data_IF_838373574719
#
_entry.id   IF_838373574719
#
_cell.length_a   1.000
_cell.length_b   1.000
_cell.length_c   1.000
_cell.angle_alpha   90.00
_cell.angle_beta   90.00
_cell.angle_gamma   90.00
#
_symmetry.space_group_name_H-M   'P 1'
#
loop_
_entity.id
_entity.type
_entity.pdbx_description
1 polymer ?
#
# COMPACT_ATOMS: atom_id res chain seq x y z
N UNK A 1 13.09 -45.65 -37.95
CA UNK A 1 12.03 -44.80 -38.49
C UNK A 1 11.75 -43.31 -37.24
N UNK A 2 12.19 -42.40 -37.89
CA UNK A 2 12.39 -41.31 -36.60
C UNK A 2 11.08 -40.18 -36.27
N UNK A 3 10.26 -40.37 -35.56
CA UNK A 3 9.09 -38.77 -35.19
C UNK A 3 10.20 -38.24 -34.44
N UNK A 4 10.26 -36.84 -35.16
CA UNK A 4 10.37 -35.45 -34.64
C UNK A 4 9.24 -34.87 -34.31
N UNK A 5 9.64 -34.65 -32.61
CA UNK A 5 8.78 -33.60 -31.63
C UNK A 5 8.69 -32.19 -32.28
N UNK A 6 7.31 -31.65 -32.89
CA UNK A 6 6.79 -30.78 -32.95
C UNK A 6 6.95 -29.44 -32.26
N UNK A 7 8.21 -28.41 -32.29
CA UNK A 7 7.98 -27.54 -31.40
C UNK A 7 6.68 -26.79 -31.36
N UNK A 8 5.98 -26.17 -30.29
CA UNK A 8 5.56 -25.18 -30.11
C UNK A 8 5.59 -23.91 -30.97
N UNK A 9 4.51 -22.89 -31.51
CA UNK A 9 5.04 -21.87 -32.06
C UNK A 9 5.29 -20.50 -31.02
N UNK A 10 6.15 -20.11 -30.61
CA UNK A 10 6.54 -18.90 -29.65
C UNK A 10 6.13 -17.64 -30.27
N UNK A 11 4.34 -17.33 -29.79
CA UNK A 11 4.05 -16.31 -30.37
C UNK A 11 4.87 -15.63 -29.94
N UNK A 12 6.05 -14.86 -30.79
CA UNK A 12 6.18 -13.56 -30.72
C UNK A 12 5.31 -12.39 -31.36
N UNK A 13 4.66 -11.47 -30.25
CA UNK A 13 4.52 -10.52 -30.24
C UNK A 13 5.43 -9.07 -31.12
N UNK A 14 5.28 -9.30 -32.46
CA UNK A 14 5.60 -7.90 -33.08
C UNK A 14 5.06 -6.77 -32.73
N UNK A 15 5.97 -5.89 -31.43
CA UNK A 15 5.00 -4.55 -31.31
C UNK A 15 5.88 -3.81 -32.91
N UNK A 16 4.93 -3.28 -33.35
CA UNK A 16 5.14 -2.64 -34.57
C UNK A 16 5.42 -1.00 -33.92
N UNK A 17 6.88 -0.67 -34.44
CA UNK A 17 6.96 0.60 -33.70
C UNK A 17 6.10 1.98 -34.57
N UNK A 18 5.25 1.91 -34.16
CA UNK A 18 4.12 3.17 -34.32
C UNK A 18 2.93 3.25 -33.63
N UNK A 19 3.07 2.32 -32.67
CA UNK A 19 2.32 2.59 -31.49
C UNK A 19 2.71 3.62 -30.88
N UNK A 20 1.70 4.93 -31.17
CA UNK A 20 2.16 6.61 -30.22
C UNK A 20 2.65 6.13 -29.09
N UNK A 21 3.39 6.87 -28.53
CA UNK A 21 4.11 6.66 -27.11
C UNK A 21 2.46 7.71 -26.38
N UNK A 22 1.56 8.30 -27.02
CA UNK A 22 0.44 8.42 -26.71
C UNK A 22 -0.30 7.28 -26.03
N UNK A 23 -0.31 6.36 -26.20
CA UNK A 23 -1.52 5.30 -25.77
C UNK A 23 -0.57 3.89 -24.29
N UNK A 24 1.04 4.99 -24.21
CA UNK A 24 1.40 3.91 -23.31
C UNK A 24 1.21 4.86 -21.38
N UNK A 25 0.55 5.73 -21.86
CA UNK A 25 -0.42 6.01 -20.70
C UNK A 25 -1.93 6.25 -19.91
N UNK A 26 -1.97 5.76 -18.91
CA UNK A 26 -3.46 5.02 -18.81
C UNK A 26 -4.12 6.68 -18.77
N UNK A 27 -5.23 6.65 -19.89
CA UNK A 27 -6.08 7.67 -19.94
C UNK A 27 -7.46 7.74 -18.45
N UNK A 28 -7.98 9.10 -18.55
CA UNK A 28 -9.04 9.16 -17.58
C UNK A 28 -10.20 8.85 -18.62
N UNK A 29 -11.16 7.97 -17.78
CA UNK A 29 -11.91 7.71 -18.08
C UNK A 29 -13.27 8.19 -17.63
N UNK A 30 -14.36 8.53 -18.02
CA UNK A 30 -15.66 9.01 -17.57
C UNK A 30 -16.30 8.40 -16.72
N UNK A 31 -16.60 8.48 -15.24
CA UNK A 31 -16.93 7.52 -14.13
C UNK A 31 -16.10 6.73 -13.26
N UNK A 32 -14.67 7.04 -13.57
CA UNK A 32 -13.56 6.71 -12.73
C UNK A 32 -13.82 7.40 -11.32
N UNK A 33 -12.93 7.27 -10.46
CA UNK A 33 -12.83 8.14 -9.07
C UNK A 33 -11.08 8.51 -9.25
N UNK A 34 -10.72 9.89 -9.43
CA UNK A 34 -9.27 10.57 -9.27
C UNK A 34 -9.13 11.01 -8.50
N UNK A 35 -7.74 10.94 -8.33
CA UNK A 35 -7.08 11.44 -6.49
C UNK A 35 -6.61 12.85 -7.35
N UNK A 36 -7.06 14.04 -7.04
CA UNK A 36 -6.53 15.38 -7.17
C UNK A 36 -5.56 16.31 -6.54
N UNK A 37 -4.00 16.33 -6.73
CA UNK A 37 -3.52 16.34 -5.73
C UNK A 37 -2.96 18.20 -6.06
N UNK A 38 -3.21 18.54 -4.91
CA UNK A 38 -3.22 20.23 -5.07
C UNK A 38 -1.73 20.94 -4.38
N UNK A 39 -1.23 22.17 -4.87
CA UNK A 39 -0.17 22.24 -4.75
C UNK A 39 -0.14 23.15 -2.86
N UNK A 40 -1.20 22.83 -2.20
CA UNK A 40 -1.02 22.80 -0.63
C UNK A 40 -0.69 22.24 -0.06
N UNK A 41 -0.38 20.45 -0.82
CA UNK A 41 -0.25 19.22 -0.38
C UNK A 41 -1.53 18.71 -0.23
N UNK A 42 -3.26 18.98 0.15
CA UNK A 42 -4.33 18.71 0.03
C UNK A 42 -4.55 17.58 -0.94
N UNK A 43 -5.15 16.33 -1.03
CA UNK A 43 -5.36 15.84 -1.63
C UNK A 43 -6.96 15.45 -1.79
N UNK A 44 -8.18 15.41 -2.70
CA UNK A 44 -9.14 15.43 -3.14
C UNK A 44 -9.80 14.49 -3.68
N UNK A 45 -10.62 13.19 -3.06
CA UNK A 45 -11.04 12.24 -4.24
C UNK A 45 -12.36 12.60 -5.37
N UNK A 46 -12.08 12.37 -6.38
CA UNK A 46 -13.28 12.53 -7.09
C UNK A 46 -13.54 11.95 -8.09
N UNK A 47 -14.81 11.47 -7.86
CA UNK A 47 -15.31 10.82 -9.29
C UNK A 47 -16.13 11.38 -10.61
N UNK A 48 -15.49 11.16 -11.40
CA UNK A 48 -15.50 12.03 -12.84
C UNK A 48 -16.48 11.79 -13.49
N UNK A 49 -18.05 12.37 -13.22
CA UNK A 49 -19.53 11.96 -13.78
C UNK A 49 -19.42 13.14 -15.03
N UNK A 50 -19.33 12.87 -16.33
CA UNK A 50 -19.71 13.81 -17.35
C UNK A 50 -20.90 15.07 -17.50
N UNK A 51 -20.54 15.85 -17.41
CA UNK A 51 -21.35 16.99 -17.47
C UNK A 51 -21.88 17.51 -15.78
N UNK A 52 -20.24 17.54 -14.96
CA UNK A 52 -20.22 17.90 -13.82
C UNK A 52 -19.32 18.79 -13.79
N UNK A 53 -18.94 19.60 -12.97
CA UNK A 53 -18.24 21.06 -12.41
C UNK A 53 -18.10 20.18 -10.96
N UNK A 54 -16.52 20.11 -11.14
CA UNK A 54 -15.41 19.84 -10.02
C UNK A 54 -15.06 21.08 -9.30
N UNK A 55 -15.32 21.17 -8.15
CA UNK A 55 -14.59 22.56 -7.29
C UNK A 55 -13.54 21.75 -6.21
N UNK A 56 -12.35 22.77 -6.68
CA UNK A 56 -11.33 22.21 -5.59
C UNK A 56 -11.28 24.01 -4.43
N UNK A 57 -12.31 24.25 -4.54
CA UNK A 57 -12.43 25.46 -3.06
C UNK A 57 -11.65 26.71 -3.76
N UNK A 58 -10.89 26.95 -2.63
CA UNK A 58 -9.51 27.71 -3.56
C UNK A 58 -8.86 28.02 -4.64
N UNK A 59 -8.69 26.60 -5.40
CA UNK A 59 -7.79 26.01 -6.45
C UNK A 59 -8.39 26.50 -7.34
N UNK A 60 -9.95 27.20 -7.44
CA UNK A 60 -10.86 27.24 -8.58
C UNK A 60 -12.15 26.13 -8.90
N UNK A 61 -12.53 25.96 -9.96
CA UNK A 61 -13.60 24.55 -10.19
C UNK A 61 -13.38 24.82 -12.13
N UNK A 62 -13.13 23.15 -12.09
CA UNK A 62 -13.42 22.47 -13.70
C UNK A 62 -14.62 21.98 -13.97
N UNK A 63 -14.10 21.89 -15.39
CA UNK A 63 -15.67 20.90 -15.95
C UNK A 63 -14.81 19.70 -16.05
N UNK A 64 -15.68 18.12 -15.48
CA UNK A 64 -15.09 17.09 -15.77
C UNK A 64 -14.84 16.56 -17.14
N UNK A 65 -15.58 17.29 -18.16
CA UNK A 65 -15.40 16.40 -19.53
C UNK A 65 -14.00 17.11 -19.80
N UNK A 66 -13.72 18.18 -19.55
CA UNK A 66 -12.37 18.76 -19.85
C UNK A 66 -10.97 17.84 -19.39
N UNK A 67 -11.19 16.88 -18.85
CA UNK A 67 -10.15 16.25 -17.15
C UNK A 67 -10.56 14.78 -18.32
N UNK A 68 -11.77 14.16 -18.51
CA UNK A 68 -12.05 13.21 -19.33
C UNK A 68 -10.99 12.81 -20.65
N UNK A 69 -10.19 11.94 -20.95
CA UNK A 69 -9.79 11.15 -21.95
C UNK A 69 -7.87 12.08 -22.04
N UNK A 70 -7.79 12.60 -20.40
CA UNK A 70 -6.16 13.12 -20.55
C UNK A 70 -5.50 11.96 -19.68
N UNK A 71 -3.91 12.40 -19.88
CA UNK A 71 -3.37 11.37 -19.29
C UNK A 71 -3.79 11.70 -17.85
N UNK A 72 -3.39 10.32 -16.90
CA UNK A 72 -2.66 10.71 -15.24
C UNK A 72 -1.35 11.24 -15.27
N UNK A 73 -1.23 11.85 -14.23
CA UNK A 73 0.01 12.54 -14.16
C UNK A 73 0.72 13.76 -14.35
N UNK A 74 0.21 13.95 -14.93
CA UNK A 74 0.43 15.48 -15.46
C UNK A 74 -0.60 16.76 -14.83
N UNK A 75 -0.11 17.88 -14.67
CA UNK A 75 -0.44 19.16 -14.14
C UNK A 75 -1.31 19.99 -14.62
N UNK A 76 -2.29 20.50 -14.55
CA UNK A 76 -3.35 21.17 -15.30
C UNK A 76 -3.41 22.03 -14.92
N UNK A 77 -3.45 23.33 -14.90
CA UNK A 77 -3.88 24.75 -14.71
C UNK A 77 -5.43 24.95 -15.11
N UNK A 78 -6.00 25.77 -14.35
CA UNK A 78 -7.37 26.23 -14.53
C UNK A 78 -7.27 27.74 -15.27
N UNK A 79 -7.22 28.21 -16.21
CA UNK A 79 -6.94 29.25 -16.51
C UNK A 79 -8.16 30.06 -16.91
N UNK A 80 -9.77 30.08 -16.99
CA UNK A 80 -10.41 30.53 -17.31
C UNK A 80 -11.99 30.71 -15.78
N UNK A 81 -12.47 31.49 -15.90
CA UNK A 81 -13.84 30.94 -15.07
C UNK A 81 -14.46 30.49 -15.23
N UNK A 82 -15.09 29.71 -16.54
CA UNK A 82 -15.74 28.75 -16.99
C UNK A 82 -14.95 27.22 -16.93
N UNK A 83 -14.13 27.03 -16.12
CA UNK A 83 -13.27 26.21 -15.80
C UNK A 83 -12.57 25.49 -17.01
N UNK A 84 -12.17 25.77 -17.86
CA UNK A 84 -11.13 25.19 -18.94
C UNK A 84 -9.78 25.10 -18.08
N UNK A 85 -9.39 23.87 -18.79
CA UNK A 85 -8.29 23.74 -18.37
C UNK A 85 -6.87 23.13 -19.46
N UNK A 86 -5.67 23.98 -19.02
CA UNK A 86 -4.30 23.60 -20.14
C UNK A 86 -3.76 22.78 -19.25
N UNK A 87 -2.50 21.86 -19.82
CA UNK A 87 -1.44 21.06 -19.61
C UNK A 87 -0.18 21.78 -19.51
N UNK A 88 0.22 21.92 -18.04
CA UNK A 88 1.63 22.67 -17.70
C UNK A 88 3.04 21.79 -18.37
N UNK A 89 3.84 22.93 -19.14
CA UNK A 89 4.67 22.15 -20.07
C UNK A 89 5.98 22.04 -19.19
N UNK A 90 5.99 22.99 -18.10
CA UNK A 90 7.41 23.06 -17.15
C UNK A 90 6.83 23.46 -15.76
N UNK A 91 7.26 22.46 -14.84
CA UNK A 91 6.81 23.08 -13.34
C UNK A 91 8.45 22.21 -12.62
N UNK A 92 9.15 22.65 -13.44
CA UNK A 92 10.69 22.56 -13.21
C UNK A 92 10.48 24.10 -12.02
N UNK A 93 11.29 23.51 -11.11
CA UNK A 93 11.94 24.65 -9.98
C UNK A 93 12.44 25.12 -10.48
N UNK A 94 12.84 26.72 -10.66
CA UNK A 94 13.57 27.45 -11.23
C UNK A 94 15.04 27.20 -10.54
N UNK A 95 15.70 26.66 -11.41
CA UNK A 95 17.07 26.84 -10.67
C UNK A 95 17.37 28.16 -10.18
N UNK A 96 17.46 27.99 -8.71
CA UNK A 96 17.96 29.24 -8.10
C UNK A 96 19.53 29.02 -8.23
N UNK A 97 19.90 30.09 -8.60
CA UNK A 97 21.48 30.44 -8.54
C UNK A 97 21.90 30.34 -7.64
N UNK A 98 23.35 30.18 -7.09
CA UNK A 98 24.08 29.74 -5.91
C UNK A 98 24.21 31.35 -5.64
N UNK A 99 24.16 31.52 -4.58
CA UNK A 99 24.24 33.05 -4.21
C UNK A 99 24.86 32.85 -2.67
N UNK A 100 26.38 33.57 -2.31
CA UNK A 100 27.27 33.46 -0.94
C UNK A 100 26.47 34.10 0.30
N UNK A 101 25.22 34.77 -0.27
CA UNK A 101 24.09 35.36 0.50
C UNK A 101 24.06 34.87 2.26
N UNK A 102 23.91 35.27 3.08
CA UNK A 102 23.79 34.79 4.58
C UNK A 102 22.84 35.08 5.59
N UNK A 103 21.71 34.53 5.56
CA UNK A 103 20.30 34.84 6.11
C UNK A 103 20.34 35.71 7.53
N UNK A 104 21.75 36.25 8.46
CA UNK A 104 21.83 36.63 9.55
C UNK A 104 21.30 38.19 9.04
N UNK A 105 21.27 38.70 7.66
CA UNK A 105 21.21 40.05 7.73
C UNK A 105 19.81 40.78 7.66
N UNK A 106 18.75 39.22 7.28
CA UNK A 106 17.50 39.76 6.82
C UNK A 106 16.40 40.35 8.33
N UNK A 107 15.98 41.05 7.86
CA UNK A 107 14.87 41.74 8.58
C UNK A 107 13.54 41.38 7.94
N UNK A 108 12.99 40.63 8.19
CA UNK A 108 11.37 39.64 8.48
C UNK A 108 10.30 40.55 8.59
N UNK A 109 10.77 41.92 8.47
CA UNK A 109 9.63 43.31 8.87
C UNK A 109 8.59 42.74 7.53
N UNK A 110 7.25 43.52 8.27
CA UNK A 110 5.92 43.52 7.08
C UNK A 110 6.50 44.79 5.98
N UNK A 111 7.46 45.66 6.57
CA UNK A 111 7.72 46.64 5.35
C UNK A 111 8.66 45.56 3.98
N UNK A 112 9.04 44.33 3.97
CA UNK A 112 10.20 44.02 2.58
C UNK A 112 8.77 43.86 1.92
N UNK A 113 8.02 43.63 2.37
CA UNK A 113 7.08 43.23 0.67
C UNK A 113 6.59 45.18 0.16
N UNK A 114 6.86 45.54 -0.94
CA UNK A 114 6.35 46.62 -1.64
C UNK A 114 4.91 46.95 -1.96
N UNK A 115 4.35 44.97 -2.28
CA UNK A 115 3.04 45.41 -2.62
C UNK A 115 1.77 44.78 -1.38
N UNK A 116 0.80 45.88 -1.76
CA UNK A 116 -0.29 45.94 -0.95
C UNK A 116 -1.04 44.35 -1.13
N UNK A 117 -1.67 44.37 0.12
CA UNK A 117 -2.58 43.46 -0.13
C UNK A 117 -3.51 43.26 -0.81
N UNK A 118 -4.51 44.54 -1.26
CA UNK A 118 -5.29 44.79 -2.36
C UNK A 118 -4.73 44.89 -3.47
N UNK A 119 -3.52 45.07 -4.16
CA UNK A 119 -2.79 44.87 -5.23
C UNK A 119 -2.68 43.09 -5.35
N UNK A 120 -2.13 42.75 -4.51
CA UNK A 120 -2.01 40.82 -4.55
C UNK A 120 -3.42 40.68 -5.01
N UNK A 121 -4.62 40.86 -4.34
CA UNK A 121 -5.64 40.61 -5.02
C UNK A 121 -6.16 41.06 -5.93
N UNK A 122 -6.19 42.28 -6.42
CA UNK A 122 -6.32 42.39 -7.78
C UNK A 122 -5.28 41.68 -8.90
N UNK A 123 -4.26 41.60 -8.92
CA UNK A 123 -3.30 40.46 -9.43
C UNK A 123 -3.72 38.84 -9.15
N UNK A 124 -4.37 38.71 -8.54
CA UNK A 124 -5.30 37.14 -8.60
C UNK A 124 -6.67 37.02 -9.47
N UNK A 125 -7.50 38.54 -9.17
CA UNK A 125 -8.56 38.97 -10.08
C UNK A 125 -8.35 38.40 -11.65
N UNK A 126 -7.27 39.29 -11.52
CA UNK A 126 -6.67 39.45 -13.19
C UNK A 126 -6.14 37.45 -13.82
N UNK A 127 -5.57 37.35 -13.03
CA UNK A 127 -4.87 35.91 -13.09
C UNK A 127 -6.06 35.18 -13.56
N UNK A 128 -7.89 34.62 -12.79
CA UNK A 128 -8.62 34.14 -12.49
C UNK A 128 -9.54 35.03 -13.63
N UNK A 129 -9.18 36.10 -14.76
CA UNK A 129 -9.47 36.39 -16.01
C UNK A 129 -8.74 36.18 -17.01
N UNK A 130 -7.98 34.94 -16.67
CA UNK A 130 -7.14 34.64 -17.91
C UNK A 130 -6.27 35.23 -18.57
N UNK A 131 -5.71 36.89 -17.93
CA UNK A 131 -4.77 38.07 -18.56
C UNK A 131 -3.59 37.41 -18.21
N UNK A 132 -3.54 36.74 -16.96
CA UNK A 132 -1.64 36.75 -16.69
C UNK A 132 -1.40 35.38 -16.24
N UNK A 133 -0.54 34.58 -16.39
CA UNK A 133 -0.29 33.35 -16.08
C UNK A 133 0.13 33.07 -14.58
N UNK A 134 -0.33 32.45 -13.70
CA UNK A 134 0.10 32.39 -12.11
C UNK A 134 1.51 32.68 -11.96
N UNK A 135 2.40 32.28 -12.98
CA UNK A 135 4.06 32.13 -13.08
C UNK A 135 4.17 33.38 -13.17
N UNK A 136 4.24 34.78 -13.77
CA UNK A 136 3.78 35.89 -13.96
C UNK A 136 3.67 36.58 -12.02
N UNK A 137 2.86 36.41 -11.90
CA UNK A 137 2.54 36.88 -10.58
C UNK A 137 3.20 36.29 -9.28
N UNK A 138 3.45 35.72 -9.83
CA UNK A 138 4.85 35.09 -8.50
C UNK A 138 6.05 35.60 -8.83
N UNK A 139 6.40 36.03 -10.18
CA UNK A 139 7.63 36.60 -10.63
C UNK A 139 7.28 38.28 -9.87
N UNK A 140 6.12 38.82 -10.00
CA UNK A 140 6.12 40.05 -9.74
C UNK A 140 6.58 40.21 -8.44
N UNK A 141 5.90 39.28 -7.66
CA UNK A 141 5.76 38.88 -6.13
C UNK A 141 7.53 38.55 -5.30
N UNK A 142 8.59 38.12 -6.25
CA UNK A 142 9.62 38.42 -5.98
C UNK A 142 10.27 39.32 -6.20
N UNK A 143 10.38 40.21 -7.29
CA UNK A 143 10.56 41.20 -7.67
C UNK A 143 10.32 42.34 -6.63
N UNK A 144 8.86 42.35 -6.43
CA UNK A 144 8.53 43.33 -5.39
C UNK A 144 9.38 42.85 -3.93
N UNK A 145 10.03 41.89 -3.45
CA UNK A 145 10.50 41.54 -2.28
C UNK A 145 12.05 42.30 -2.30
N UNK A 146 12.28 43.48 -1.70
CA UNK A 146 13.35 43.79 -1.42
C UNK A 146 14.62 43.09 -0.72
N UNK A 147 14.14 42.43 -0.23
CA UNK A 147 15.06 41.91 0.30
C UNK A 147 15.50 40.47 0.10
N UNK A 148 15.08 39.45 -1.21
CA UNK A 148 14.94 38.57 -2.19
C UNK A 148 15.84 38.26 -2.30
N UNK A 149 16.46 39.22 -2.84
CA UNK A 149 17.90 39.20 -3.74
C UNK A 149 19.28 38.20 -2.65
N UNK A 150 19.08 39.09 -0.86
CA UNK A 150 19.85 38.99 0.34
C UNK A 150 19.50 37.45 0.69
N UNK A 151 18.09 36.62 0.31
CA UNK A 151 18.50 35.35 0.91
C UNK A 151 19.12 34.23 0.38
N UNK A 152 19.14 33.12 1.24
CA UNK A 152 20.41 31.92 0.77
C UNK A 152 18.97 31.21 -0.33
N UNK A 153 19.58 30.78 -1.53
CA UNK A 153 19.16 29.89 -2.28
C UNK A 153 18.22 28.72 -1.72
N UNK A 154 18.33 28.57 -0.60
CA UNK A 154 17.52 27.71 0.55
C UNK A 154 15.97 28.19 0.56
N UNK A 155 16.18 30.15 1.25
CA UNK A 155 15.22 30.56 1.68
C UNK A 155 14.72 30.94 0.28
N UNK A 156 15.18 31.03 -0.48
CA UNK A 156 14.65 31.74 -1.84
C UNK A 156 13.90 30.36 -2.36
N UNK A 157 14.55 29.41 -2.54
CA UNK A 157 13.64 28.09 -3.04
C UNK A 157 12.39 27.96 -2.28
N UNK A 158 12.36 27.93 -0.81
CA UNK A 158 11.15 27.86 0.39
C UNK A 158 10.28 28.96 -0.10
N UNK A 159 10.60 30.06 -0.36
CA UNK A 159 9.79 31.36 -0.53
C UNK A 159 9.23 30.82 -2.17
N UNK A 160 9.95 30.59 -3.07
CA UNK A 160 9.01 30.31 -4.30
C UNK A 160 7.79 29.27 -4.00
N UNK A 161 8.33 28.19 -3.48
CA UNK A 161 7.27 27.02 -3.04
C UNK A 161 6.39 27.77 -2.33
N UNK A 162 6.30 28.18 -1.42
CA UNK A 162 5.35 28.55 -0.73
C UNK A 162 4.46 29.41 -1.25
N UNK A 163 4.94 30.59 -2.21
CA UNK A 163 4.01 31.49 -2.88
C UNK A 163 3.52 30.39 -4.12
N UNK A 164 3.83 29.41 -4.42
CA UNK A 164 3.39 28.51 -5.61
C UNK A 164 2.15 27.66 -5.22
N UNK A 165 2.33 26.89 -4.01
CA UNK A 165 1.61 26.48 -2.67
C UNK A 165 0.35 26.83 -3.04
N UNK A 166 0.47 28.70 -2.80
CA UNK A 166 -0.79 29.69 -2.12
C UNK A 166 -1.12 30.06 -3.62
N UNK A 167 -0.74 30.33 -4.70
CA UNK A 167 -1.29 31.23 -5.61
C UNK A 167 -1.77 30.57 -6.80
N UNK A 168 -0.98 29.59 -7.07
CA UNK A 168 -1.20 28.63 -8.32
C UNK A 168 -2.26 27.64 -8.23
N UNK A 169 -3.42 27.98 -9.39
CA UNK A 169 -4.85 27.22 -9.89
C UNK A 169 -4.30 26.22 -10.15
N UNK A 170 -3.45 25.35 -9.85
CA UNK A 170 -2.47 24.29 -10.63
C UNK A 170 -3.40 22.64 -9.69
N UNK A 171 -3.63 21.97 -10.44
CA UNK A 171 -3.90 20.25 -9.95
C UNK A 171 -3.44 19.20 -10.97
N UNK A 172 -3.10 17.73 -10.09
CA UNK A 172 -2.55 17.11 -10.97
C UNK A 172 -3.54 15.77 -10.82
N UNK A 173 -3.96 15.60 -11.64
CA UNK A 173 -4.91 14.40 -11.62
C UNK A 173 -3.76 12.74 -11.30
N UNK A 174 -4.14 11.99 -10.47
CA UNK A 174 -3.19 10.45 -9.97
C UNK A 174 -4.71 9.64 -10.26
N UNK A 175 -3.79 8.33 -10.51
CA UNK A 175 -4.72 7.39 -10.05
C UNK A 175 -4.69 6.84 -8.99
N UNK A 176 -5.77 6.35 -8.40
CA UNK A 176 -5.84 5.78 -7.26
C UNK A 176 -4.94 4.46 -7.60
N UNK A 177 -4.11 4.07 -6.79
CA UNK A 177 -3.03 3.03 -6.28
C UNK A 177 -3.21 2.72 -5.31
N UNK A 178 -3.03 1.77 -4.14
CA UNK A 178 -2.72 0.64 -2.75
C UNK A 178 -2.30 2.01 -2.22
N UNK A 179 -0.92 2.68 -2.70
CA UNK A 179 0.02 3.42 -1.98
C UNK A 179 -1.08 4.74 -1.98
N UNK A 180 -1.42 5.56 -2.77
CA UNK A 180 -2.09 6.82 -3.09
C UNK A 180 -3.44 6.66 -1.72
N UNK A 181 -3.90 5.71 -2.28
CA UNK A 181 -5.57 5.83 -1.44
C UNK A 181 -4.80 5.50 0.47
N UNK A 182 -4.08 4.36 0.73
CA UNK A 182 -3.35 4.25 1.91
C UNK A 182 -2.92 5.55 2.16
N UNK A 183 -2.30 6.60 2.06
CA UNK A 183 -1.62 7.69 2.01
C UNK A 183 -2.54 8.75 2.47
N UNK A 184 -3.95 8.73 1.28
CA UNK A 184 -4.87 9.78 1.74
C UNK A 184 -5.72 9.33 3.27
N UNK A 185 -5.77 8.66 3.22
CA UNK A 185 -6.24 7.69 4.54
C UNK A 185 -5.63 7.75 5.82
N UNK A 186 -4.77 7.67 5.87
CA UNK A 186 -3.64 8.15 6.79
C UNK A 186 -3.40 9.55 6.77
N UNK A 187 -3.21 9.87 6.08
CA UNK A 187 -2.90 12.00 6.32
C UNK A 187 -4.33 12.46 6.81
N UNK A 188 -5.69 11.82 6.06
CA UNK A 188 -6.73 12.70 7.04
C UNK A 188 -7.98 11.93 7.75
N UNK A 189 -7.69 10.66 7.73
CA UNK A 189 -8.62 9.69 8.75
C UNK A 189 -8.09 8.64 8.91
N UNK A 190 -7.07 8.51 9.88
CA UNK A 190 -5.83 7.14 9.93
C UNK A 190 -6.88 6.31 11.02
N UNK A 191 -7.63 6.73 11.98
CA UNK A 191 -8.85 5.58 12.08
C UNK A 191 -9.25 4.53 11.37
N UNK A 192 -9.45 5.01 10.31
CA UNK A 192 -10.25 4.41 9.26
C UNK A 192 -9.98 3.51 9.27
N UNK A 193 -8.25 3.08 8.64
CA UNK A 193 -7.64 1.83 7.89
C UNK A 193 -6.94 1.90 9.70
N UNK A 194 -7.58 2.01 10.98
CA UNK A 194 -6.77 1.67 11.98
C UNK A 194 -5.14 2.15 12.02
N UNK A 195 -4.78 3.12 11.65
CA UNK A 195 -3.82 3.76 11.48
C UNK A 195 -2.55 2.64 11.11
N UNK A 196 -3.15 2.26 9.91
CA UNK A 196 -2.22 1.38 8.98
C UNK A 196 -1.83 2.25 7.81
N UNK A 197 -0.09 1.97 7.98
CA UNK A 197 0.97 2.76 7.20
C UNK A 197 1.27 1.86 6.20
N UNK A 198 1.76 2.61 4.96
CA UNK A 198 2.29 2.09 3.63
C UNK A 198 3.07 0.70 3.80
N UNK A 199 4.13 1.20 4.27
CA UNK A 199 5.32 0.36 5.01
C UNK A 199 4.88 -0.71 5.06
N UNK A 200 4.13 -1.21 6.10
CA UNK A 200 3.59 -1.94 7.27
C UNK A 200 2.72 -2.51 6.18
N UNK A 201 1.63 -1.84 5.73
CA UNK A 201 0.71 -3.03 4.69
C UNK A 201 1.55 -3.23 3.76
N UNK A 202 2.33 -3.27 2.66
CA UNK A 202 3.49 -3.43 1.85
C UNK A 202 4.53 -4.71 2.71
N UNK A 203 4.83 -4.49 4.44
CA UNK A 203 5.34 -6.04 4.94
C UNK A 203 3.85 -6.85 5.02
N UNK A 204 2.99 -6.69 5.08
CA UNK A 204 1.80 -7.66 5.22
C UNK A 204 1.46 -8.31 4.36
N UNK A 205 1.72 -7.93 3.12
CA UNK A 205 1.38 -8.57 2.09
C UNK A 205 2.61 -9.36 1.47
N UNK A 206 3.76 -9.52 2.33
CA UNK A 206 5.18 -9.90 1.65
C UNK A 206 5.16 -11.24 2.51
N UNK A 207 5.05 -10.59 3.68
CA UNK A 207 5.01 -11.57 5.09
C UNK A 207 4.07 -12.81 5.05
N UNK A 208 2.68 -12.47 4.60
CA UNK A 208 1.34 -13.61 4.31
C UNK A 208 1.37 -14.40 3.22
N UNK A 209 2.88 -13.55 2.31
CA UNK A 209 3.17 -14.80 0.28
C UNK A 209 2.07 -14.01 -0.61
N UNK A 210 1.49 -12.97 -0.53
CA UNK A 210 0.28 -12.82 -1.43
C UNK A 210 0.47 -13.20 -2.62
N UNK A 211 0.14 -13.94 -3.57
CA UNK A 211 0.36 -13.81 -5.40
C UNK A 211 -0.85 -14.72 -6.36
N UNK A 212 -0.77 -14.71 -7.06
CA UNK A 212 -1.78 -14.64 -8.07
C UNK A 212 -1.99 -16.00 -8.29
N UNK A 213 -3.31 -16.60 -7.91
CA UNK A 213 -3.88 -17.87 -7.62
C UNK A 213 -3.31 -18.60 -6.12
N UNK A 214 -3.29 -17.58 -5.39
CA UNK A 214 -3.30 -17.94 -3.98
C UNK A 214 -5.08 -18.04 -4.03
N UNK A 215 -5.21 -18.62 -2.04
CA UNK A 215 -6.38 -18.51 -1.60
C UNK A 215 -6.55 -18.01 -0.55
N UNK A 216 -6.72 -16.65 -0.06
CA UNK A 216 -6.77 -15.74 1.42
C UNK A 216 -7.90 -15.62 1.91
N UNK A 217 -7.55 -15.92 3.18
CA UNK A 217 -8.78 -15.80 4.39
C UNK A 217 -8.27 -14.48 5.32
N UNK A 218 -9.14 -13.24 5.13
CA UNK A 218 -8.88 -11.65 5.58
C UNK A 218 -10.11 -11.79 6.35
N UNK A 219 -9.45 -11.15 7.86
CA UNK A 219 -10.27 -10.28 8.92
C UNK A 219 -10.02 -8.97 8.07
N UNK A 220 -11.01 -7.67 7.84
CA UNK A 220 -10.18 -6.87 7.68
C UNK A 220 -11.55 -5.45 8.30
N UNK A 221 -10.94 -5.43 9.70
CA UNK A 221 -11.75 -4.05 9.86
C UNK A 221 -10.95 -2.60 9.27
N UNK A 222 -10.61 -2.61 8.44
CA UNK A 222 -9.91 -1.53 7.46
C UNK A 222 -10.65 -0.46 6.64
N UNK A 223 -11.68 -0.59 6.49
CA UNK A 223 -12.85 -0.15 5.49
C UNK A 223 -12.29 -1.19 4.03
N UNK A 224 -12.15 -2.15 4.11
CA UNK A 224 -11.76 -3.15 3.42
C UNK A 224 -10.44 -2.96 2.25
N UNK A 225 -9.23 -2.16 2.89
CA UNK A 225 -8.51 -1.87 2.76
C UNK A 225 -7.23 -2.64 2.09
N UNK A 226 -7.18 -4.02 2.90
CA UNK A 226 -6.66 -4.98 2.89
C UNK A 226 -6.73 -5.78 2.03
N UNK A 227 -8.17 -6.12 2.54
CA UNK A 227 -8.74 -6.91 0.70
C UNK A 227 -8.59 -6.15 -0.42
N UNK A 228 -8.33 -4.80 -0.67
CA UNK A 228 -8.19 -4.21 -1.52
C UNK A 228 -6.52 -4.67 -1.92
N UNK A 229 -5.95 -4.60 -1.23
CA UNK A 229 -4.51 -4.32 -1.03
C UNK A 229 -4.04 -6.14 -1.57
N UNK A 230 -4.80 -6.86 -1.21
CA UNK A 230 -4.42 -8.20 -1.36
C UNK A 230 -5.55 -8.34 -3.22
N UNK A 231 -6.57 -7.99 -3.15
CA UNK A 231 -6.84 -7.79 -4.68
C UNK A 231 -6.30 -7.64 -5.86
N UNK A 232 -5.43 -6.33 -5.65
CA UNK A 232 -4.88 -5.52 -6.67
C UNK A 232 -3.41 -6.52 -6.38
N UNK A 233 -2.82 -7.34 -5.86
CA UNK A 233 -1.49 -7.81 -5.99
C UNK A 233 -2.09 -9.46 -6.31
N UNK A 234 -2.77 -10.14 -6.42
CA UNK A 234 -3.23 -11.10 -6.54
C UNK A 234 -4.14 -10.76 -8.42
N UNK A 235 -4.14 -9.48 -8.72
CA UNK A 235 -4.73 -8.91 -10.25
C UNK A 235 -5.87 -9.87 -10.90
N UNK A 236 -6.35 -10.19 -10.22
CA UNK A 236 -7.89 -10.68 -10.38
C UNK A 236 -7.38 -12.33 -10.56
N UNK A 237 -6.68 -13.22 -10.17
CA UNK A 237 -6.58 -14.77 -10.19
C UNK A 237 -6.26 -14.77 -8.11
N UNK A 238 -6.92 -16.29 -8.55
CA UNK A 238 -7.55 -16.90 -7.24
C UNK A 238 -8.61 -16.18 -6.25
N UNK A 239 -8.46 -16.52 -4.95
CA UNK A 239 -9.71 -16.22 -4.44
C UNK A 239 -9.64 -15.50 -2.80
N UNK A 240 -10.68 -14.55 -2.75
CA UNK A 240 -10.54 -13.97 -1.47
C UNK A 240 -11.76 -14.44 -0.52
N UNK A 241 -11.79 -14.67 0.50
CA UNK A 241 -12.46 -15.00 0.75
C UNK A 241 -12.58 -13.58 2.85
N UNK A 242 -13.05 -12.81 2.66
CA UNK A 242 -13.09 -11.18 3.66
C UNK A 242 -14.09 -11.51 4.44
N UNK A 243 -13.88 -11.57 5.89
CA UNK A 243 -14.83 -11.93 6.76
C UNK A 243 -14.58 -10.71 7.69
N UNK A 244 -16.24 -10.51 8.01
CA UNK A 244 -16.38 -8.55 8.54
C UNK A 244 -17.32 -9.09 9.60
N UNK A 245 -17.29 -7.83 10.43
CA UNK A 245 -18.93 -7.51 11.30
C UNK A 245 -19.97 -7.18 10.89
N UNK A 246 -21.27 -7.28 11.01
CA UNK A 246 -22.32 -7.27 10.82
C UNK A 246 -22.62 -7.63 9.61
N UNK A 247 -24.04 -7.93 9.32
CA UNK A 247 -24.72 -8.56 7.91
C UNK A 247 -23.89 -7.56 6.85
N UNK A 248 -23.91 -6.24 7.00
CA UNK A 248 -23.10 -5.87 5.34
C UNK A 248 -21.56 -5.80 5.74
N UNK A 249 -20.81 -5.95 4.66
CA UNK A 249 -19.15 -5.89 4.49
C UNK A 249 -19.03 -4.38 4.37
N UNK A 250 -18.41 -3.34 5.27
CA UNK A 250 -17.60 -1.93 5.46
C UNK A 250 -16.37 -2.23 4.84
N UNK A 251 -16.12 -2.04 2.89
CA UNK A 251 -15.46 -2.29 2.21
C UNK A 251 -15.19 -1.28 1.38
N UNK A 252 -15.42 -0.15 1.90
CA UNK A 252 -15.92 1.40 1.12
C UNK A 252 -14.89 1.56 0.09
N UNK A 253 -13.39 0.89 0.65
CA UNK A 253 -12.33 1.33 0.07
C UNK A 253 -11.89 0.47 -1.58
N UNK A 254 -12.78 -0.18 -1.54
CA UNK A 254 -12.81 -1.14 -2.84
C UNK A 254 -13.52 0.02 -4.45
N UNK A 255 -14.04 0.59 -3.95
CA UNK A 255 -15.16 1.61 -4.81
C UNK A 255 -14.28 2.71 -5.24
N UNK A 256 -12.70 2.90 -4.93
CA UNK A 256 -12.30 3.80 -5.25
C UNK A 256 -10.90 3.53 -5.75
N UNK A 257 -10.69 2.28 -6.04
CA UNK A 257 -9.43 1.27 -6.67
C UNK A 257 -9.52 1.08 -7.99
N UNK A 258 -10.78 1.72 -8.60
CA UNK A 258 -11.22 1.46 -10.01
C UNK A 258 -10.95 -0.09 -10.79
N UNK A 259 -11.29 -0.91 -9.54
CA UNK A 259 -10.95 -2.48 -10.15
C UNK A 259 -12.06 -2.64 -11.21
N UNK A 260 -11.30 -3.54 -12.12
CA UNK A 260 -12.21 -4.15 -13.16
C UNK A 260 -12.66 -5.09 -12.66
N UNK A 261 -14.05 -5.78 -13.18
CA UNK A 261 -15.01 -7.00 -12.78
C UNK A 261 -14.43 -8.19 -12.55
N UNK A 262 -13.45 -8.72 -13.43
CA UNK A 262 -12.53 -9.89 -13.23
C UNK A 262 -11.81 -9.53 -11.66
N UNK A 263 -11.33 -8.56 -11.42
CA UNK A 263 -10.55 -8.38 -9.98
C UNK A 263 -12.14 -8.53 -9.03
N UNK A 264 -13.18 -7.52 -9.03
CA UNK A 264 -14.42 -7.95 -7.78
C UNK A 264 -14.73 -9.31 -7.75
N UNK A 265 -14.55 -10.20 -8.66
CA UNK A 265 -15.44 -11.67 -8.77
C UNK A 265 -14.64 -11.89 -8.14
N UNK A 266 -13.35 -12.00 -7.30
CA UNK A 266 -12.04 -12.74 -6.79
C UNK A 266 -12.69 -12.78 -5.49
N UNK A 267 -13.26 -11.41 -5.00
CA UNK A 267 -13.80 -10.99 -3.61
C UNK A 267 -14.92 -11.66 -2.82
N UNK A 268 -15.22 -12.36 -2.09
CA UNK A 268 -16.41 -13.53 -1.67
C UNK A 268 -16.74 -12.63 0.07
N UNK A 269 -17.50 -12.23 0.79
CA UNK A 269 -17.35 -12.00 2.04
C UNK A 269 -18.31 -12.87 2.47
N UNK A 270 -17.80 -13.26 3.95
CA UNK A 270 -18.95 -13.90 5.13
C UNK A 270 -19.08 -12.67 6.34
N UNK A 271 -20.10 -12.80 6.87
CA UNK A 271 -20.21 -12.18 8.21
C UNK A 271 -19.93 -13.13 9.36
N UNK A 272 -18.84 -12.43 10.37
CA UNK A 272 -18.70 -13.40 11.62
C UNK A 272 -19.48 -14.53 12.08
N UNK A 273 -21.12 -13.66 11.97
CA UNK A 273 -22.43 -14.51 12.61
C UNK A 273 -22.68 -15.84 11.67
N UNK A 274 -21.85 -15.87 10.80
CA UNK A 274 -21.99 -17.10 9.57
C UNK A 274 -20.94 -17.95 9.87
N UNK A 275 -19.71 -18.01 10.43
CA UNK A 275 -18.62 -18.48 10.19
C UNK A 275 -18.58 -19.61 11.30
N UNK A 276 -19.80 -20.61 12.06
CA UNK A 276 -20.08 -21.23 13.23
C UNK A 276 -20.70 -22.23 12.09
N UNK A 277 -20.01 -23.22 11.55
CA UNK A 277 -21.30 -24.35 11.11
C UNK A 277 -22.56 -24.85 11.81
N UNK A 278 -22.89 -24.44 12.91
CA UNK A 278 -23.95 -24.93 13.57
C UNK A 278 -25.01 -23.84 13.13
N UNK A 279 -24.37 -22.95 12.26
CA UNK A 279 -25.64 -21.65 11.99
C UNK A 279 -26.11 -22.06 10.89
N UNK A 280 -27.28 -22.97 10.96
CA UNK A 280 -27.50 -22.83 9.24
C UNK A 280 -28.18 -21.18 8.47
N UNK A 281 -27.79 -22.09 7.30
CA UNK A 281 -28.72 -20.68 6.38
C UNK A 281 -29.44 -20.31 6.20
N UNK A 282 -30.28 -19.81 6.07
CA UNK A 282 -32.32 -19.99 5.83
C UNK A 282 -32.28 -20.23 4.27
N UNK A 283 -32.56 -21.41 4.19
CA UNK A 283 -33.10 -21.91 2.69
C UNK A 283 -34.25 -20.80 2.02
N UNK A 284 -33.37 -20.68 0.82
CA UNK A 284 -33.67 -19.91 -0.38
C UNK A 284 -35.13 -20.43 -0.43
N UNK A 285 -36.34 -19.55 -0.75
CA UNK A 285 -37.73 -20.31 -0.92
C UNK A 285 -37.96 -19.71 -2.20
N UNK A 286 -37.20 -20.97 -3.16
CA UNK A 286 -38.11 -20.32 -4.70
C UNK A 286 -39.55 -20.22 -4.85
N UNK A 287 -40.48 -19.07 -5.78
CA UNK A 287 -41.55 -18.87 -5.41
C UNK A 287 -41.59 -19.25 -7.19
N UNK A 288 -42.99 -20.28 -7.06
CA UNK A 288 -43.52 -20.97 -7.98
C UNK A 288 -43.63 -20.09 -9.36
N UNK A 289 -43.64 -20.74 -10.72
CA UNK A 289 -43.66 -20.04 -11.69
C UNK A 289 -45.10 -19.12 -12.02
N UNK A 290 -46.03 -19.16 -11.35
CA UNK A 290 -47.33 -18.30 -11.24
C UNK A 290 -47.11 -17.45 -10.50
N UNK A 291 -47.03 -17.78 -9.72
CA UNK A 291 -45.94 -16.59 -8.58
C UNK A 291 -45.19 -15.48 -9.06
N UNK A 292 -44.13 -15.92 -10.09
CA UNK A 292 -43.56 -15.11 -10.59
C UNK A 292 -44.07 -14.05 -11.62
N UNK A 293 -44.89 -14.86 -12.96
CA UNK A 293 -45.70 -13.89 -13.45
C UNK A 293 -46.75 -13.01 -12.60
N UNK A 294 -47.27 -13.24 -11.69
CA UNK A 294 -47.99 -12.26 -10.85
C UNK A 294 -47.12 -11.14 -10.19
N UNK A 295 -45.94 -10.96 -10.01
CA UNK A 295 -45.31 -9.81 -9.88
C UNK A 295 -44.92 -8.84 -10.64
N UNK A 296 -44.82 -7.67 -10.15
CA UNK A 296 -44.78 -6.44 -11.19
C UNK A 296 -42.81 -6.25 -11.48
N UNK A 297 -42.89 -5.78 -12.37
CA UNK A 297 -41.23 -5.18 -13.49
C UNK A 297 -40.17 -5.21 -12.01
N UNK A 298 -40.90 -4.24 -10.77
CA UNK A 298 -39.98 -3.89 -9.82
C UNK A 298 -39.72 -4.58 -8.55
N UNK A 299 -40.75 -5.39 -8.32
CA UNK A 299 -40.67 -7.07 -7.49
C UNK A 299 -39.97 -8.06 -8.22
N UNK A 300 -40.20 -8.13 -9.61
CA UNK A 300 -39.41 -9.01 -10.18
C UNK A 300 -38.02 -8.82 -10.22
N UNK A 301 -37.71 -7.61 -10.13
CA UNK A 301 -36.10 -7.29 -10.15
C UNK A 301 -35.54 -7.38 -9.02
N UNK A 302 -36.40 -7.08 -7.77
CA UNK A 302 -35.62 -7.01 -6.34
C UNK A 302 -35.86 -8.37 -5.90
N UNK A 303 -36.98 -9.24 -6.40
CA UNK A 303 -36.78 -11.12 -6.16
C UNK A 303 -35.65 -11.55 -6.82
N UNK A 304 -35.62 -11.19 -7.89
CA UNK A 304 -33.95 -11.65 -8.74
C UNK A 304 -32.33 -11.46 -8.10
N UNK A 305 -32.57 -10.01 -7.68
CA UNK A 305 -31.30 -9.18 -6.51
C UNK A 305 -31.27 -10.02 -5.16
N UNK A 306 -32.42 -10.82 -4.68
CA UNK A 306 -32.23 -11.16 -3.35
C UNK A 306 -32.06 -12.49 -3.55
N UNK A 307 -32.29 -13.11 -4.88
CA UNK A 307 -32.09 -14.77 -5.31
C UNK A 307 -30.39 -15.06 -5.25
N UNK A 308 -30.22 -13.91 -6.16
CA UNK A 308 -28.71 -13.77 -6.52
C UNK A 308 -27.84 -13.41 -5.13
N UNK A 309 -28.35 -12.50 -4.70
CA UNK A 309 -27.52 -12.40 -2.60
C UNK A 309 -27.31 -13.57 -2.20
N UNK A 310 -28.90 -14.54 -2.48
CA UNK A 310 -28.46 -15.50 -1.63
C UNK A 310 -27.92 -16.36 -1.67
N UNK A 311 -27.35 -17.40 -3.49
CA UNK A 311 -26.66 -17.42 -3.65
C UNK A 311 -25.19 -17.31 -3.85
N UNK A 312 -24.40 -15.90 -3.55
CA UNK A 312 -23.36 -15.65 -3.72
C UNK A 312 -23.51 -15.72 -1.95
N UNK A 313 -23.86 -15.61 -0.76
CA UNK A 313 -23.80 -15.59 0.08
C UNK A 313 -23.44 -17.17 0.55
N UNK A 314 -24.46 -18.07 -0.29
CA UNK A 314 -24.11 -19.62 0.18
C UNK A 314 -22.93 -20.27 -0.54
N UNK A 315 -22.38 -19.60 -1.52
CA UNK A 315 -21.08 -19.56 -2.40
C UNK A 315 -19.97 -19.13 -1.36
N UNK A 316 -20.50 -18.36 -1.07
CA UNK A 316 -19.14 -17.55 -0.05
C UNK A 316 -18.49 -18.29 0.99
N UNK A 317 -19.55 -18.68 1.90
CA UNK A 317 -19.80 -19.59 2.94
C UNK A 317 -18.79 -20.94 2.54
N UNK A 318 -19.55 -21.43 1.45
CA UNK A 318 -18.89 -22.71 1.23
C UNK A 318 -17.76 -22.93 0.91
N UNK A 319 -16.77 -21.87 0.01
CA UNK A 319 -15.63 -21.69 0.00
C UNK A 319 -15.22 -21.38 1.65
N UNK A 320 -15.11 -20.69 2.33
CA UNK A 320 -14.89 -20.65 3.74
C UNK A 320 -14.67 -22.05 4.22
N UNK A 321 -15.51 -22.77 4.43
CA UNK A 321 -15.67 -24.36 5.06
C UNK A 321 -15.14 -25.55 4.09
N UNK A 322 -15.28 -25.24 2.88
CA UNK A 322 -14.12 -25.68 1.48
C UNK A 322 -12.40 -25.91 2.33
N UNK A 323 -12.19 -24.93 3.16
CA UNK A 323 -10.68 -24.25 3.68
C UNK A 323 -10.20 -24.57 2.60
N UNK A 324 -8.68 -25.14 2.96
CA UNK A 324 -7.38 -25.06 2.31
C UNK A 324 -6.74 -23.99 1.74
N UNK A 325 -6.85 -22.93 2.69
CA UNK A 325 -6.19 -21.55 2.62
C UNK A 325 -4.86 -21.01 2.56
N UNK A 326 -4.50 -20.46 1.94
CA UNK A 326 -2.80 -20.66 1.78
C UNK A 326 -2.23 -19.10 2.23
N UNK A 327 -3.05 -18.70 3.22
CA UNK A 327 -2.85 -17.60 3.95
C UNK A 327 -3.90 -16.95 4.87
N UNK A 328 -3.85 -16.38 5.94
CA UNK A 328 -4.53 -15.74 7.49
C UNK A 328 -4.14 -14.41 7.14
N UNK A 329 -4.77 -13.53 6.91
CA UNK A 329 -4.40 -12.60 7.39
C UNK A 329 -5.56 -11.57 8.19
N UNK A 330 -5.16 -11.24 9.84
CA UNK A 330 -6.15 -10.63 10.48
C UNK A 330 -5.85 -8.95 10.90
N UNK A 331 -6.48 -8.25 10.66
CA UNK A 331 -6.76 -6.98 11.54
C UNK A 331 -8.23 -6.68 11.69
N UNK A 332 -8.32 -6.85 13.47
CA UNK A 332 -9.68 -6.96 14.08
C UNK A 332 -9.47 -6.38 15.36
N UNK A 333 -10.12 -5.80 16.09
CA UNK A 333 -10.69 -5.26 16.96
C UNK A 333 -11.02 -6.09 18.04
N UNK A 334 -10.96 -7.50 17.73
CA UNK A 334 -11.29 -8.54 18.88
C UNK A 334 -9.66 -9.29 18.79
N UNK A 335 -9.97 -9.63 20.08
CA UNK A 335 -8.32 -10.79 20.67
C UNK A 335 -8.10 -11.49 19.70
N UNK A 336 -6.79 -11.10 19.23
CA UNK A 336 -6.22 -11.62 17.88
C UNK A 336 -6.13 -13.39 18.12
N UNK A 337 -5.32 -13.84 19.38
CA UNK A 337 -5.49 -15.29 19.81
C UNK A 337 -6.68 -16.00 19.51
N UNK A 338 -8.03 -15.68 20.02
CA UNK A 338 -9.09 -16.24 20.29
C UNK A 338 -9.17 -16.26 18.44
N UNK A 339 -9.34 -14.97 17.91
CA UNK A 339 -9.68 -15.33 15.78
C UNK A 339 -8.25 -16.36 15.56
N UNK A 340 -7.75 -16.35 15.66
CA UNK A 340 -6.34 -17.18 14.90
C UNK A 340 -6.96 -18.54 15.46
N UNK A 341 -7.43 -19.16 16.75
CA UNK A 341 -7.27 -20.24 16.89
C UNK A 341 -8.96 -20.76 16.67
N UNK A 342 -9.86 -19.76 16.35
CA UNK A 342 -10.87 -19.98 15.24
C UNK A 342 -10.50 -20.08 14.28
N UNK A 343 -10.12 -19.54 13.75
CA UNK A 343 -9.61 -19.41 12.07
C UNK A 343 -8.68 -20.54 11.42
N UNK A 344 -7.56 -20.81 12.21
CA UNK A 344 -6.25 -21.58 11.53
C UNK A 344 -6.61 -23.02 11.44
N UNK A 345 -7.83 -23.45 11.58
CA UNK A 345 -8.74 -24.97 11.13
C UNK A 345 -9.05 -24.73 9.79
N UNK A 346 -9.31 -23.62 8.96
CA UNK A 346 -9.62 -23.34 7.85
C UNK A 346 -7.95 -22.86 6.46
N UNK A 347 -7.13 -23.10 7.24
CA UNK A 347 -5.57 -22.70 6.42
C UNK A 347 -4.80 -23.96 6.50
N UNK A 348 -4.20 -23.84 5.55
CA UNK A 348 -3.21 -24.97 4.81
C UNK A 348 -1.81 -25.25 5.61
N UNK A 349 -1.94 -26.65 6.49
CA UNK A 349 -0.22 -26.41 6.79
C UNK A 349 0.98 -25.69 5.80
N UNK A 350 2.12 -25.32 6.63
CA UNK A 350 2.97 -24.51 5.92
C UNK A 350 2.88 -23.24 5.71
N UNK A 351 1.66 -22.65 5.97
CA UNK A 351 1.07 -21.16 5.62
C UNK A 351 0.79 -20.08 6.59
N UNK A 352 1.39 -18.79 5.60
CA UNK A 352 1.64 -17.53 6.92
C UNK A 352 0.23 -17.30 7.75
N UNK A 353 0.37 -16.62 8.61
CA UNK A 353 -0.99 -15.92 9.96
C UNK A 353 0.32 -15.15 9.89
N UNK A 354 -0.61 -13.72 9.52
CA UNK A 354 -0.16 -12.66 9.62
C UNK A 354 -1.35 -11.59 10.29
N UNK A 355 -0.84 -10.99 11.55
CA UNK A 355 -1.98 -9.91 11.92
C UNK A 355 -0.98 -8.89 12.57
N UNK A 356 -1.82 -7.75 12.06
CA UNK A 356 -1.70 -6.47 12.32
C UNK A 356 -3.02 -6.16 13.13
N UNK A 357 -1.69 -5.14 14.41
CA UNK A 357 -2.47 -4.30 15.14
C UNK A 357 -1.56 -2.72 15.76
N UNK A 358 -2.11 -1.66 16.00
CA UNK A 358 -1.59 -0.27 16.13
C UNK A 358 -1.17 -0.66 17.53
N UNK A 359 -1.30 -1.57 18.12
CA UNK A 359 -1.09 -1.54 19.57
C UNK A 359 -0.25 -2.82 19.90
N UNK A 360 0.70 -2.57 20.41
CA UNK A 360 1.95 -3.95 20.26
C UNK A 360 1.33 -4.45 21.56
N UNK A 361 0.81 -4.21 22.58
CA UNK A 361 0.01 -5.13 23.52
C UNK A 361 -0.88 -6.06 23.03
N UNK A 362 -1.19 -5.66 22.35
CA UNK A 362 -2.57 -6.52 21.48
C UNK A 362 -2.20 -8.05 20.61
N UNK A 363 -0.86 -8.09 20.47
CA UNK A 363 -0.07 -9.04 19.89
C UNK A 363 0.60 -9.97 20.68
N UNK A 364 1.06 -9.24 22.01
CA UNK A 364 1.62 -10.29 23.15
C UNK A 364 0.97 -11.05 23.60
N UNK A 365 -0.19 -11.18 23.45
CA UNK A 365 -1.04 -12.29 24.21
C UNK A 365 -0.72 -13.57 23.29
N UNK A 366 -1.07 -13.24 21.80
CA UNK A 366 -1.44 -14.10 20.41
C UNK A 366 0.11 -14.20 20.12
N UNK A 367 1.04 -13.55 20.03
CA UNK A 367 2.31 -14.27 19.78
C UNK A 367 3.35 -14.82 21.08
N UNK A 368 2.54 -15.19 22.37
CA UNK A 368 3.26 -15.92 23.23
C UNK A 368 2.54 -17.25 23.43
N UNK A 369 1.06 -16.88 22.60
CA UNK A 369 0.25 -18.52 22.68
C UNK A 369 0.69 -19.30 21.55
N UNK A 370 0.84 -18.08 20.19
CA UNK A 370 1.37 -18.75 19.29
C UNK A 370 2.78 -19.59 19.50
N UNK A 371 3.51 -19.01 20.07
CA UNK A 371 5.05 -19.90 20.46
C UNK A 371 5.37 -20.86 20.97
N UNK A 372 3.70 -21.43 22.47
CA UNK A 372 3.76 -22.62 23.24
C UNK A 372 3.14 -23.04 22.71
N UNK A 373 2.11 -22.90 21.29
CA UNK A 373 1.38 -23.81 20.65
C UNK A 373 2.62 -24.55 19.75
N UNK A 374 2.11 -26.38 19.31
CA UNK A 374 3.21 -27.03 18.72
C UNK A 374 2.71 -26.28 16.63
N UNK A 375 1.54 -26.00 16.80
CA UNK A 375 0.68 -25.79 16.12
C UNK A 375 1.52 -24.34 14.83
N UNK A 376 2.58 -23.61 15.78
CA UNK A 376 2.82 -22.25 14.81
C UNK A 376 4.64 -22.66 15.10
N UNK A 377 5.00 -21.96 13.83
CA UNK A 377 6.45 -21.72 13.83
C UNK A 377 6.49 -20.42 13.90
N UNK A 378 8.24 -19.58 13.74
CA UNK A 378 8.22 -18.94 14.17
C UNK A 378 7.47 -17.51 14.49
N UNK A 379 6.79 -17.25 15.03
CA UNK A 379 6.00 -16.36 15.90
C UNK A 379 6.68 -15.17 16.28
N UNK A 380 6.75 -14.33 15.58
CA UNK A 380 7.82 -12.45 15.16
C UNK A 380 6.92 -11.92 15.39
N UNK A 381 7.04 -10.54 16.19
CA UNK A 381 6.36 -9.46 15.78
C UNK A 381 7.77 -8.06 15.42
N UNK A 382 6.94 -7.53 14.15
CA UNK A 382 8.00 -6.54 13.74
C UNK A 382 7.33 -5.33 13.54
N UNK A 383 7.92 -4.44 13.54
CA UNK A 383 7.61 -3.03 13.27
C UNK A 383 8.27 -2.09 12.58
N UNK A 384 7.69 -1.58 11.19
CA UNK A 384 8.35 -1.02 9.94
C UNK A 384 8.73 0.26 10.45
N UNK A 385 10.10 0.99 9.76
CA UNK A 385 10.37 2.54 10.13
C UNK A 385 10.57 2.78 8.56
N UNK A 386 9.38 3.50 8.43
CA UNK A 386 9.26 5.26 7.45
C UNK A 386 10.00 6.49 7.71
N UNK A 387 10.63 6.75 7.46
CA UNK A 387 11.15 8.57 7.60
C UNK A 387 11.05 9.32 6.06
N UNK A 388 10.23 10.23 6.06
CA UNK A 388 10.35 11.31 5.05
C UNK A 388 11.79 11.90 5.30
N UNK A 389 12.30 12.50 4.28
CA UNK A 389 13.65 13.70 3.60
C UNK A 389 12.77 14.65 3.35
N UNK A 390 12.96 15.97 3.45
CA UNK A 390 13.08 17.02 3.00
C UNK A 390 14.68 17.42 1.42
N UNK A 391 14.16 17.13 0.26
CA UNK A 391 15.21 16.94 -0.56
C UNK A 391 14.98 18.39 -1.37
N UNK A 392 16.05 19.25 -0.59
CA UNK A 392 16.34 20.48 -1.83
C UNK A 392 18.12 20.30 -2.45
N UNK A 393 18.03 21.17 -3.41
CA UNK A 393 19.20 21.34 -4.27
C UNK A 393 20.64 21.20 -3.22
N UNK A 394 21.50 21.08 -2.88
CA UNK A 394 22.04 21.12 -1.99
C UNK A 394 21.92 20.91 -0.27
N UNK A 395 20.94 20.62 -0.04
CA UNK A 395 20.60 20.31 1.15
C UNK A 395 19.58 19.41 1.37
N UNK A 396 20.05 18.32 2.07
CA UNK A 396 18.83 17.14 2.07
C UNK A 396 18.72 16.47 3.85
N UNK A 397 17.62 16.53 4.28
CA UNK A 397 17.56 16.70 5.77
C UNK A 397 16.21 15.67 6.07
N UNK A 398 16.21 14.88 7.24
CA UNK A 398 14.92 14.41 7.56
C UNK A 398 13.64 15.39 8.05
N UNK A 399 12.43 15.21 7.54
CA UNK A 399 11.37 16.27 8.14
C UNK A 399 11.27 15.93 9.40
N UNK A 400 10.79 16.51 10.14
CA UNK A 400 10.80 17.28 11.80
C UNK A 400 9.65 15.88 12.23
N UNK A 401 8.28 16.17 11.18
CA UNK A 401 7.16 16.20 11.95
C UNK A 401 6.85 15.04 11.03
N UNK A 402 7.10 13.57 11.46
CA UNK A 402 6.58 12.40 11.05
C UNK A 402 5.60 11.67 11.59
N UNK A 403 5.15 10.36 11.45
CA UNK A 403 4.27 9.26 11.95
C UNK A 403 5.40 9.20 13.29
N UNK A 404 5.18 8.41 14.01
CA UNK A 404 5.89 7.54 15.08
C UNK A 404 6.02 5.75 14.74
N UNK A 405 4.46 5.46 14.53
CA UNK A 405 4.49 4.43 14.34
C UNK A 405 3.36 3.92 13.19
N UNK A 406 4.28 2.82 12.23
CA UNK A 406 3.01 2.28 11.14
C UNK A 406 1.82 0.92 11.91
N UNK A 407 2.66 1.06 13.28
CA UNK A 407 1.64 -0.26 13.65
C UNK A 407 2.38 -1.30 13.19
N UNK A 408 2.06 -2.70 14.44
CA UNK A 408 2.94 -3.69 14.51
C UNK A 408 2.32 -5.34 13.63
N UNK A 409 3.23 -5.81 13.22
CA UNK A 409 3.03 -7.17 12.64
C UNK A 409 3.40 -8.66 13.27
N UNK A 410 1.94 -9.29 14.18
CA UNK A 410 2.97 -10.57 14.15
C UNK A 410 2.97 -11.45 13.17
N UNK A 411 3.60 -12.15 12.87
CA UNK A 411 3.69 -13.26 11.60
C UNK A 411 4.15 -14.38 12.23
N UNK A 412 3.43 -15.51 11.52
CA UNK A 412 3.73 -17.08 12.16
C UNK A 412 3.43 -17.94 11.26
N UNK A 413 3.83 -19.34 11.05
CA UNK A 413 3.87 -20.31 9.86
C UNK A 413 2.87 -21.55 10.50
N UNK A 414 1.79 -21.77 10.56
CA UNK A 414 0.87 -23.05 10.45
C UNK A 414 1.48 -24.32 9.89
N UNK A 415 1.85 -24.77 11.29
CA UNK A 415 2.16 -26.43 10.97
C UNK A 415 1.28 -27.64 11.29
N UNK A 416 1.00 -28.51 10.70
CA UNK A 416 0.24 -29.79 10.96
C UNK A 416 1.10 -30.71 11.05
N UNK A 417 0.65 -31.42 12.51
CA UNK A 417 2.02 -32.58 12.70
C UNK A 417 1.48 -33.53 11.44
N UNK A 418 2.58 -34.24 11.33
CA UNK A 418 2.49 -35.11 10.02
C UNK A 418 2.96 -36.61 10.68
N UNK A 419 2.82 -37.96 10.65
CA UNK A 419 2.66 -38.73 11.19
C UNK A 419 3.89 -39.26 10.57
N UNK A 420 5.09 -39.47 11.39
CA UNK A 420 6.29 -40.05 11.55
C UNK A 420 6.59 -40.89 10.30
N UNK A 421 6.90 -40.52 9.13
CA UNK A 421 7.31 -42.10 8.33
C UNK A 421 8.64 -42.18 8.41
N UNK A 422 9.48 -43.23 8.95
CA UNK A 422 10.59 -43.21 9.41
C UNK A 422 11.18 -43.59 7.60
N UNK A 423 10.75 -43.91 6.69
CA UNK A 423 10.97 -44.10 5.69
C UNK A 423 11.76 -42.29 4.95
N UNK A 424 10.96 -42.02 5.30
CA UNK A 424 11.48 -40.17 4.65
C UNK A 424 12.74 -39.66 5.61
N UNK A 425 13.09 -39.91 6.39
CA UNK A 425 14.21 -39.80 7.03
C UNK A 425 15.64 -40.64 6.64
N UNK A 426 16.55 -39.59 6.39
CA UNK A 426 17.54 -40.12 4.99
C UNK A 426 18.92 -40.78 6.19
N UNK A 427 18.67 -42.44 6.42
CA UNK A 427 19.19 -42.84 7.04
C UNK A 427 20.71 -42.33 6.89
N UNK A 428 21.31 -41.72 8.53
CA UNK A 428 22.32 -41.54 8.55
C UNK A 428 23.42 -42.34 8.24
N UNK A 429 23.23 -44.27 8.77
CA UNK A 429 23.92 -44.87 8.68
C UNK A 429 24.87 -44.73 7.42
N UNK A 430 24.24 -44.44 6.17
CA UNK A 430 24.82 -44.34 4.46
C UNK A 430 25.54 -43.04 4.33
N UNK A 431 25.89 -42.32 6.07
CA UNK A 431 26.59 -40.96 5.49
C UNK A 431 27.88 -41.61 5.85
N UNK A 432 28.08 -42.40 6.69
CA UNK A 432 29.29 -43.09 7.47
C UNK A 432 30.05 -44.04 6.98
N UNK A 433 29.29 -44.64 5.40
CA UNK A 433 29.69 -45.91 4.57
C UNK A 433 30.97 -45.25 3.37
N UNK A 434 30.61 -43.85 3.40
CA UNK A 434 31.80 -43.54 2.06
C UNK A 434 33.30 -42.94 3.15
N UNK A 435 33.76 -43.64 3.98
CA UNK A 435 35.00 -43.71 4.27
C UNK A 435 35.98 -44.12 2.93
N UNK A 436 36.66 -43.01 2.58
CA UNK A 436 37.07 -43.42 0.96
C UNK A 436 38.68 -44.42 1.52
N UNK A 437 38.88 -45.79 1.20
CA UNK A 437 39.81 -45.94 0.70
C UNK A 437 40.80 -45.48 0.37
N UNK A 438 41.69 -44.82 0.85
CA UNK A 438 43.09 -44.41 0.90
C UNK A 438 43.78 -45.57 0.43
N UNK A 439 44.63 -45.69 -0.81
CA UNK A 439 45.24 -46.71 -0.88
C UNK A 439 46.75 -46.18 -0.68
N UNK A 440 47.23 -46.54 0.52
CA UNK A 440 48.39 -46.68 1.20
C UNK A 440 49.71 -47.21 0.18
N UNK A 441 50.11 -46.27 -0.43
CA UNK A 441 51.73 -47.08 -0.83
C UNK A 441 52.50 -46.34 -0.35
N UNK A 442 53.27 -48.13 0.13
CA UNK A 442 54.61 -48.01 1.49
C UNK A 442 55.33 -47.19 0.68
N UNK A 443 56.29 -46.09 1.26
CA UNK A 443 57.61 -45.93 1.02
C UNK A 443 58.54 -45.65 2.31
N UNK A 444 59.08 -46.39 2.84
CA UNK A 444 60.85 -45.74 3.50
C UNK A 444 60.92 -44.89 4.29
N UNK A 445 61.31 -45.81 5.72
CA UNK A 445 62.08 -45.31 6.85
C UNK A 445 62.18 -43.74 6.78
N UNK A 446 62.65 -43.11 8.21
CA UNK A 446 63.83 -42.11 8.50
C UNK A 446 63.32 -41.63 9.76
N UNK A 447 63.97 -41.49 10.71
CA UNK A 447 64.33 -41.26 12.11
C UNK A 447 63.45 -40.56 12.71
N UNK A 448 63.85 -40.86 14.18
CA UNK A 448 62.96 -40.40 15.13
C UNK A 448 64.07 -38.80 15.58
N UNK A 449 62.89 -37.73 16.40
CA UNK A 449 63.44 -37.04 17.60
C UNK A 449 62.03 -36.20 18.57
N UNK A 450 62.59 -36.42 19.41
CA UNK A 450 61.70 -35.85 20.40
C UNK A 450 62.22 -34.47 20.72
N UNK A 451 60.94 -33.84 21.12
CA UNK A 451 61.34 -32.41 22.40
C UNK A 451 60.00 -32.27 22.62
N UNK A 452 60.04 -32.52 23.72
CA UNK A 452 58.79 -31.89 25.04
C UNK A 452 58.97 -30.32 25.05
N UNK A 453 57.93 -29.92 25.11
CA UNK A 453 58.37 -28.77 26.44
C UNK A 453 56.68 -28.05 26.87
N UNK A 454 56.60 -28.19 28.12
CA UNK A 454 55.06 -27.43 28.80
C UNK A 454 54.86 -25.97 28.41
N UNK A 455 53.52 -26.19 28.51
CA UNK A 455 53.42 -24.46 28.79
C UNK A 455 51.67 -23.97 29.89
N UNK A 456 51.57 -23.72 30.94
CA UNK A 456 50.84 -23.59 31.94
C UNK A 456 50.20 -22.26 31.45
N UNK A 457 48.86 -22.69 32.08
CA UNK A 457 48.10 -21.61 32.04
C UNK A 457 47.93 -20.20 32.77
N UNK A 458 47.81 -19.37 32.05
CA UNK A 458 46.95 -18.14 32.68
C UNK A 458 45.88 -17.80 32.85
N UNK A 459 45.99 -16.68 34.44
CA UNK A 459 44.36 -16.77 34.59
C UNK A 459 44.38 -15.13 34.21
N UNK A 460 43.00 -15.07 34.12
CA UNK A 460 42.00 -13.82 34.19
C UNK A 460 42.12 -13.08 35.42
N UNK A 461 42.17 -12.16 35.60
CA UNK A 461 41.74 -11.32 36.68
C UNK A 461 41.14 -9.97 36.25
N UNK A 462 39.45 -9.26 36.97
CA UNK A 462 38.77 -8.47 36.43
C UNK A 462 39.07 -7.36 36.89
N UNK A 463 38.75 -6.00 36.00
CA UNK A 463 38.38 -4.56 36.92
C UNK A 463 37.43 -3.86 37.01
N UNK A 464 37.51 -3.52 37.87
CA UNK A 464 36.76 -2.84 38.78
C UNK A 464 35.86 -1.95 38.24
N UNK A 465 35.19 -1.43 38.26
CA UNK A 465 33.82 -0.15 38.01
C UNK A 465 34.83 1.29 39.21
N UNK A 466 34.93 2.45 38.62
CA UNK A 466 34.88 3.23 39.16
C UNK A 466 33.40 4.91 38.52
N UNK A 467 32.74 4.91 39.28
CA UNK A 467 31.99 6.12 39.31
C UNK A 467 32.56 7.44 39.26
N UNK A 468 32.13 8.88 38.93
CA UNK A 468 32.32 10.21 38.79
C UNK A 468 31.04 11.01 38.21
N UNK A 469 30.20 10.82 39.00
CA UNK A 469 29.30 12.27 39.11
C UNK A 469 29.98 13.40 39.01
N UNK A 470 29.67 14.59 37.40
CA UNK A 470 29.33 15.96 37.46
C UNK A 470 28.07 15.92 36.29
#
# INVERSE_FOLDING_TARGET
MTELAAASPTVVLAITAQDDIADQFPHIQAFQNVLIHMPSGNVKFVNLKPNTNVSLGKFGTFQADNLIGQPFGLSYEIYDQKGSIRPIKNWALSVVEDTTANNQTINDDATVQTLTHEEIEKLKAEGLKGNMAAEEIIKKMMESHTEFSKKTEYSKAKYIQRKKKKFMKVFTPVRPTLSSITEYFFNKNPDKIKNLRIDTLSQLLSLANIHANSKILVVDDTQGLIVAAVAERMGGYGTIVGLHEGEAHNYDILRYMNFSKHILDTIHTVPFSRVDPSVLDEPWEEKTTEELEKLSENEMKSYLRRKKAAEVRAHSRKLLFDGGFDGLVISSSYAPETVVEYLTKYVNGSRPVVIYSYHKEALLSAAHWMRKSSDYLQADITESSLRRYQVLPGRTHPEMNTSASGGYLLSGFRVIDCPFDPSLVPNENNRRGKKRKTETKKAGEGKKESVSTEAEPMASEPASLETSSS
#
